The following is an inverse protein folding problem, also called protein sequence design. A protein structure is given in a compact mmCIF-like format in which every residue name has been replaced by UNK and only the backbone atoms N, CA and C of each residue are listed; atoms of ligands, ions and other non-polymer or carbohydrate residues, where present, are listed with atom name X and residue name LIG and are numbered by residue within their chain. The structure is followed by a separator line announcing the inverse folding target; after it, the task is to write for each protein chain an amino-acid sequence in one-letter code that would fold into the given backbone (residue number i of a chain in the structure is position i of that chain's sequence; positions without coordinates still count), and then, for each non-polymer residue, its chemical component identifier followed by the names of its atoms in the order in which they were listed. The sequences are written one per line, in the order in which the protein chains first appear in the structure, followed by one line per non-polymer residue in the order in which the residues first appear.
data_IF_204317393195
#
_entry.id   IF_204317393195
#
_cell.length_a   1.000
_cell.length_b   1.000
_cell.length_c   1.000
_cell.angle_alpha   90.00
_cell.angle_beta   90.00
_cell.angle_gamma   90.00
#
_symmetry.space_group_name_H-M   'P 1'
#
loop_
_entity.id
_entity.type
_entity.pdbx_description
1 polymer ?
#
# COMPACT_ATOMS: atom_id res chain seq x y z
N UNK A 1 -15.99 -30.27 0.43
CA UNK A 1 -15.83 -29.47 -1.29
C UNK A 1 -17.13 -28.46 -0.96
N UNK A 2 -16.77 -26.95 -0.80
CA UNK A 2 -17.47 -25.59 -0.83
C UNK A 2 -16.95 -25.36 -2.02
N UNK A 3 -18.29 -25.64 -2.66
CA UNK A 3 -18.33 -24.83 -4.08
C UNK A 3 -18.76 -22.89 -3.97
N UNK A 4 -17.80 -21.95 -4.04
CA UNK A 4 -17.92 -20.98 -3.53
C UNK A 4 -18.81 -20.43 -5.02
N UNK A 5 -19.47 -20.09 -4.98
CA UNK A 5 -20.16 -19.64 -6.57
C UNK A 5 -19.21 -18.20 -6.58
N UNK A 6 -18.94 -18.49 -8.17
CA UNK A 6 -18.10 -17.07 -8.73
C UNK A 6 -18.53 -15.62 -8.49
N UNK A 7 -17.80 -15.17 -7.58
CA UNK A 7 -18.61 -13.66 -7.18
C UNK A 7 -17.94 -13.13 -7.91
N UNK A 8 -18.90 -12.23 -8.51
CA UNK A 8 -18.96 -11.07 -9.09
C UNK A 8 -18.13 -10.11 -8.19
N UNK A 9 -16.83 -9.30 -9.15
CA UNK A 9 -15.82 -9.00 -8.57
C UNK A 9 -16.48 -7.77 -7.66
N UNK A 10 -16.70 -8.00 -6.17
CA UNK A 10 -17.34 -7.13 -5.37
C UNK A 10 -16.35 -5.59 -5.51
N UNK A 11 -17.07 -4.69 -5.65
CA UNK A 11 -16.58 -3.42 -5.40
C UNK A 11 -15.29 -3.46 -4.53
N UNK A 12 -13.80 -2.94 -4.65
CA UNK A 12 -13.13 -2.68 -3.94
C UNK A 12 -13.49 -1.71 -2.51
N UNK A 13 -13.38 -2.30 -1.11
CA UNK A 13 -13.38 -1.51 -0.17
C UNK A 13 -13.70 -0.14 0.19
N UNK A 14 -13.84 1.02 1.12
CA UNK A 14 -13.47 2.09 0.69
C UNK A 14 -12.81 2.42 2.28
N UNK A 15 -11.71 3.79 2.19
CA UNK A 15 -11.52 3.51 3.46
C UNK A 15 -12.47 4.53 4.53
N UNK A 16 -11.86 3.88 5.60
CA UNK A 16 -13.36 3.82 6.58
C UNK A 16 -13.46 5.52 7.65
N UNK A 17 -14.01 6.33 8.04
CA UNK A 17 -13.64 6.85 9.21
C UNK A 17 -12.83 6.79 10.09
N UNK A 18 -12.10 7.82 10.61
CA UNK A 18 -11.16 7.67 11.72
C UNK A 18 -12.02 8.40 12.87
N UNK A 19 -12.21 7.75 14.21
CA UNK A 19 -12.55 8.56 15.32
C UNK A 19 -11.12 9.56 15.97
N UNK A 20 -11.48 11.21 15.64
CA UNK A 20 -10.15 11.67 16.40
C UNK A 20 -10.45 12.56 17.37
N UNK A 21 -11.42 12.81 17.94
CA UNK A 21 -12.36 13.11 18.80
C UNK A 21 -11.49 13.35 19.89
N UNK A 22 -10.68 12.38 20.71
CA UNK A 22 -10.01 12.61 22.15
C UNK A 22 -8.50 13.13 21.47
N UNK A 23 -8.31 13.11 20.48
CA UNK A 23 -6.59 13.30 19.73
C UNK A 23 -6.70 14.50 19.88
N UNK A 24 -7.48 15.40 18.74
CA UNK A 24 -7.40 16.69 18.45
C UNK A 24 -6.84 17.84 19.47
N UNK A 25 -7.02 18.39 20.17
CA UNK A 25 -6.41 18.91 21.06
C UNK A 25 -4.71 18.90 21.00
N UNK A 26 -4.19 17.43 20.61
CA UNK A 26 -2.93 16.92 20.45
C UNK A 26 -2.61 16.82 19.31
N UNK A 27 -2.85 17.56 18.61
CA UNK A 27 -2.54 17.67 16.81
C UNK A 27 -1.80 18.50 16.44
N UNK A 28 -0.54 18.14 15.39
CA UNK A 28 0.40 19.23 14.89
C UNK A 28 -0.33 19.25 13.98
N UNK A 29 -0.28 20.09 12.88
CA UNK A 29 -1.05 19.91 11.47
C UNK A 29 0.19 20.99 10.70
N UNK A 30 0.61 20.29 9.71
CA UNK A 30 1.59 20.52 8.57
C UNK A 30 1.29 21.15 7.33
N UNK A 31 1.75 21.42 6.39
CA UNK A 31 1.64 21.57 5.01
C UNK A 31 2.61 21.79 4.07
N UNK A 32 2.72 20.74 2.97
CA UNK A 32 3.68 21.51 2.13
C UNK A 32 3.67 23.00 0.80
N UNK A 33 4.49 23.03 -0.37
CA UNK A 33 4.03 23.97 -0.95
C UNK A 33 3.33 23.02 -2.23
N UNK A 34 3.04 22.16 -2.11
CA UNK A 34 1.97 21.51 -3.08
C UNK A 34 0.68 21.62 -2.24
N UNK A 35 0.15 21.86 -1.50
CA UNK A 35 -0.71 21.93 -1.09
C UNK A 35 -1.31 20.29 -0.20
N UNK A 36 -0.32 19.64 0.14
CA UNK A 36 -0.28 18.58 1.05
C UNK A 36 -0.84 18.54 2.44
N UNK A 37 -1.67 17.96 3.09
CA UNK A 37 -1.64 18.69 4.72
C UNK A 37 -1.20 16.76 5.22
N UNK A 38 -0.36 17.08 6.50
CA UNK A 38 -0.15 16.34 7.49
C UNK A 38 -0.69 16.44 8.35
N UNK A 39 -1.28 15.63 9.65
CA UNK A 39 -1.94 15.69 10.81
C UNK A 39 -1.31 14.70 11.73
N UNK A 40 -0.24 15.01 12.89
CA UNK A 40 0.51 14.45 13.17
C UNK A 40 -0.09 14.47 14.52
N UNK A 41 -0.06 13.09 15.53
CA UNK A 41 -1.20 12.64 16.52
C UNK A 41 0.31 12.16 17.25
N UNK A 42 1.45 12.42 18.65
CA UNK A 42 1.82 11.62 19.44
C UNK A 42 1.50 11.42 20.63
N UNK A 43 2.26 10.30 20.61
CA UNK A 43 2.04 9.60 22.04
C UNK A 43 2.10 8.05 21.83
N UNK A 44 1.52 7.30 22.96
CA UNK A 44 1.10 5.79 23.05
C UNK A 44 0.73 5.18 21.86
N UNK A 45 -0.62 6.01 21.31
CA UNK A 45 -1.19 5.69 19.79
C UNK A 45 -0.95 6.58 19.04
N UNK A 46 0.37 6.74 18.29
CA UNK A 46 0.89 7.80 17.28
C UNK A 46 0.09 7.40 16.26
N UNK A 47 -0.50 8.62 15.87
CA UNK A 47 -0.94 8.62 14.27
C UNK A 47 -0.63 9.54 13.22
N UNK A 48 -0.37 9.31 12.24
CA UNK A 48 0.36 10.04 11.35
C UNK A 48 -0.77 10.29 10.04
N UNK A 49 -1.57 11.24 9.74
CA UNK A 49 -2.41 11.51 8.83
C UNK A 49 -1.63 11.95 7.71
N UNK A 50 -2.06 12.10 6.11
CA UNK A 50 -1.81 12.45 4.81
C UNK A 50 -2.84 13.16 3.75
N UNK A 51 -3.58 13.94 3.15
CA UNK A 51 -3.87 14.34 1.93
C UNK A 51 -3.33 15.19 0.93
N UNK A 52 -3.81 14.62 -0.11
CA UNK A 52 -3.12 15.86 -1.41
C UNK A 52 -3.79 16.81 -1.11
N UNK A 53 -4.82 17.10 -0.15
CA UNK A 53 -5.61 18.49 -0.03
C UNK A 53 -6.34 18.42 1.05
N UNK A 54 -6.94 19.49 1.71
CA UNK A 54 -7.79 19.54 2.97
C UNK A 54 -9.09 18.74 3.26
N UNK A 55 -9.12 18.42 2.19
CA UNK A 55 -10.54 17.70 2.36
C UNK A 55 -10.30 15.95 2.99
N UNK A 56 -9.57 15.42 2.54
CA UNK A 56 -9.43 13.90 3.31
C UNK A 56 -7.86 13.60 3.55
N UNK A 57 -8.01 13.04 4.79
CA UNK A 57 -6.74 12.84 4.70
C UNK A 57 -6.33 11.16 5.24
N UNK A 58 -5.48 10.58 4.85
CA UNK A 58 -5.70 8.90 4.90
C UNK A 58 -4.46 8.66 6.08
N UNK A 59 -5.27 7.68 6.76
CA UNK A 59 -3.86 7.35 7.96
C UNK A 59 -2.79 6.39 7.12
N UNK A 60 -2.03 6.82 7.78
CA UNK A 60 0.03 6.30 7.20
C UNK A 60 0.01 5.44 7.90
N UNK A 61 0.86 3.91 7.48
CA UNK A 61 0.96 2.92 7.92
C UNK A 61 2.25 2.91 8.08
N UNK A 62 2.69 3.44 10.10
CA UNK A 62 3.49 3.52 10.94
C UNK A 62 4.15 2.59 11.06
N UNK A 63 5.78 2.13 10.33
CA UNK A 63 6.26 1.06 10.60
C UNK A 63 8.02 1.54 11.45
N UNK A 64 7.99 2.52 11.84
CA UNK A 64 8.86 2.73 13.16
C UNK A 64 8.65 3.89 13.49
N UNK A 65 9.28 4.59 14.66
CA UNK A 65 9.20 6.00 15.35
C UNK A 65 10.79 6.15 15.66
N UNK A 66 11.33 7.08 16.18
CA UNK A 66 12.03 8.19 16.92
C UNK A 66 12.49 9.05 17.50
N UNK A 67 12.74 9.10 18.19
CA UNK A 67 12.95 10.15 19.29
C UNK A 67 14.35 10.50 19.70
N UNK A 68 14.99 11.56 19.92
CA UNK A 68 16.22 11.98 20.09
C UNK A 68 16.11 12.03 21.57
N UNK A 69 15.02 12.30 22.59
CA UNK A 69 14.27 13.25 23.86
C UNK A 69 14.96 14.47 23.96
N UNK A 70 15.07 15.34 23.44
CA UNK A 70 15.32 16.51 23.05
C UNK A 70 14.68 17.47 22.22
N UNK A 71 13.38 17.05 21.80
CA UNK A 71 12.67 17.84 20.81
C UNK A 71 12.58 17.13 19.79
N UNK A 72 13.93 16.32 18.91
CA UNK A 72 13.70 16.06 17.49
C UNK A 72 12.85 14.44 17.64
N UNK A 73 11.83 14.15 16.21
CA UNK A 73 11.48 13.26 16.24
C UNK A 73 11.40 12.47 14.59
N UNK A 74 11.21 11.16 14.74
CA UNK A 74 10.54 10.95 13.21
C UNK A 74 9.59 9.88 13.24
N UNK A 75 8.68 9.98 12.10
CA UNK A 75 7.81 8.69 12.05
C UNK A 75 8.08 7.99 10.66
N UNK A 76 8.47 6.93 10.13
CA UNK A 76 8.69 5.91 9.45
C UNK A 76 7.66 5.52 8.93
N UNK A 77 6.90 5.63 7.84
CA UNK A 77 5.61 5.20 7.29
C UNK A 77 6.27 4.15 5.66
N UNK A 78 5.47 3.46 5.73
CA UNK A 78 5.74 2.42 4.71
C UNK A 78 5.36 3.43 3.32
N UNK A 79 6.03 3.34 2.26
CA UNK A 79 5.64 3.84 1.22
C UNK A 79 6.07 3.25 0.07
N UNK A 80 5.41 2.35 -0.71
CA UNK A 80 5.63 1.22 -1.38
C UNK A 80 6.43 1.99 -2.95
N UNK A 81 6.21 3.17 -3.22
CA UNK A 81 6.74 3.66 -4.75
C UNK A 81 7.91 4.11 -4.62
N UNK A 82 8.32 4.20 -3.18
CA UNK A 82 10.05 4.40 -3.02
C UNK A 82 10.60 3.21 -3.59
N UNK A 83 11.73 3.67 -4.38
CA UNK A 83 12.67 2.66 -5.11
C UNK A 83 14.03 2.35 -4.19
N UNK A 84 14.34 2.71 -3.29
CA UNK A 84 15.53 3.09 -3.03
C UNK A 84 15.41 2.77 -1.17
N UNK A 85 16.14 1.68 -0.84
CA UNK A 85 16.03 1.11 0.63
C UNK A 85 14.94 0.11 0.67
N UNK A 86 14.27 0.49 2.79
CA UNK A 86 13.06 -0.31 2.69
C UNK A 86 11.81 0.78 2.16
N UNK A 87 11.42 0.62 1.55
CA UNK A 87 10.29 1.53 0.96
C UNK A 87 9.48 1.99 2.13
N UNK A 88 10.25 3.44 2.40
CA UNK A 88 10.05 4.35 3.52
C UNK A 88 9.70 5.55 3.28
N UNK A 89 8.60 6.53 3.33
CA UNK A 89 8.38 7.96 3.69
C UNK A 89 8.87 8.35 5.22
N UNK A 90 8.86 9.26 5.60
CA UNK A 90 9.32 10.07 6.59
C UNK A 90 8.57 11.42 6.69
N UNK A 91 8.43 11.63 8.23
CA UNK A 91 8.27 13.04 8.29
C UNK A 91 8.68 12.66 9.95
N UNK A 92 9.59 13.87 9.92
CA UNK A 92 10.54 14.57 10.54
C UNK A 92 10.52 15.70 11.41
N UNK A 93 10.56 15.70 12.99
CA UNK A 93 10.73 17.36 13.65
C UNK A 93 12.22 17.48 13.83
N UNK A 94 12.91 18.53 13.41
CA UNK A 94 14.64 18.32 13.87
C UNK A 94 14.18 19.31 15.09
N UNK A 95 15.27 19.15 15.75
CA UNK A 95 15.87 19.97 17.11
C UNK A 95 15.51 21.61 16.85
N UNK A 96 15.84 21.61 15.82
CA UNK A 96 15.71 23.38 15.45
C UNK A 96 14.31 23.88 15.68
N UNK A 97 13.08 22.87 15.47
CA UNK A 97 11.68 23.19 14.96
C UNK A 97 11.30 22.56 13.98
N UNK A 98 12.33 22.39 13.00
CA UNK A 98 11.87 22.47 11.76
C UNK A 98 11.18 21.10 11.50
N UNK A 99 10.13 21.18 10.50
CA UNK A 99 9.82 20.10 9.85
C UNK A 99 9.97 19.81 8.57
N UNK A 100 10.21 18.55 7.76
CA UNK A 100 10.30 17.86 6.76
C UNK A 100 9.42 16.65 6.53
N UNK A 101 9.54 16.18 5.51
CA UNK A 101 9.06 14.87 4.90
C UNK A 101 10.14 14.71 3.62
N UNK A 102 10.37 12.74 4.20
CA UNK A 102 11.68 12.93 2.96
C UNK A 102 11.00 11.82 2.24
N UNK A 103 10.98 11.33 1.18
CA UNK A 103 10.41 9.95 0.12
C UNK A 103 11.85 9.49 -0.92
N UNK A 104 12.80 9.84 -0.24
CA UNK A 104 14.01 9.45 -1.01
C UNK A 104 15.45 9.78 0.05
N UNK A 105 16.36 9.72 0.48
CA UNK A 105 17.25 10.04 1.38
C UNK A 105 18.00 10.96 0.95
N UNK A 106 17.83 12.09 -0.22
CA UNK A 106 17.91 13.14 -0.24
C UNK A 106 17.24 13.85 -0.87
N UNK A 107 15.98 13.70 -0.65
CA UNK A 107 14.73 14.73 -1.33
C UNK A 107 14.22 14.93 0.23
N UNK A 108 14.48 15.92 0.69
CA UNK A 108 13.82 16.24 2.06
C UNK A 108 13.21 17.94 1.59
N UNK A 109 11.80 17.83 1.45
CA UNK A 109 10.98 18.81 1.34
C UNK A 109 10.24 19.40 2.71
N UNK A 110 10.77 20.62 2.94
CA UNK A 110 10.03 21.43 4.16
C UNK A 110 8.59 21.43 4.57
N UNK A 111 7.94 21.28 5.57
CA UNK A 111 7.09 21.40 5.90
C UNK A 111 6.58 22.87 6.52
N UNK A 112 5.29 23.18 6.47
CA UNK A 112 5.14 24.54 7.27
C UNK A 112 3.86 23.87 8.13
N UNK A 113 4.29 24.26 9.52
CA UNK A 113 3.34 24.24 10.63
C UNK A 113 1.96 25.02 10.30
N UNK A 114 1.00 24.55 10.26
CA UNK A 114 -0.36 25.29 10.86
C UNK A 114 -0.52 25.70 12.20
N UNK A 115 -0.91 26.86 12.31
CA UNK A 115 -1.44 27.25 13.94
C UNK A 115 -2.63 27.46 13.69
N UNK A 116 -3.40 28.09 15.24
CA UNK A 116 -4.27 28.77 15.06
C UNK A 116 -5.80 28.03 14.71
N UNK A 117 -6.76 29.10 13.56
CA UNK A 117 -7.57 29.16 13.14
C UNK A 117 -7.39 28.06 11.71
N UNK A 118 -5.96 28.24 11.38
CA UNK A 118 -5.78 27.27 10.04
C UNK A 118 -5.83 25.62 10.62
N UNK A 119 -4.81 25.71 11.70
CA UNK A 119 -5.11 24.26 12.28
C UNK A 119 -6.31 23.61 12.49
N UNK A 120 -6.91 24.33 12.92
CA UNK A 120 -8.59 24.20 13.91
C UNK A 120 -9.54 23.87 12.08
N UNK A 121 -9.06 24.66 11.14
CA UNK A 121 -10.25 24.25 9.89
C UNK A 121 -9.91 22.97 9.48
N UNK A 122 -8.53 22.51 9.47
CA UNK A 122 -8.20 21.16 9.31
C UNK A 122 -9.01 20.14 9.78
N UNK A 123 -8.58 20.48 10.90
CA UNK A 123 -9.16 19.81 12.07
C UNK A 123 -10.53 19.19 11.78
N UNK A 124 -11.21 19.94 11.88
CA UNK A 124 -12.88 20.31 12.48
C UNK A 124 -13.71 19.97 10.63
N UNK A 125 -12.49 20.29 9.26
CA UNK A 125 -13.81 19.78 8.08
C UNK A 125 -12.79 18.57 7.50
N UNK A 126 -11.75 18.31 7.95
CA UNK A 126 -11.14 17.05 6.99
C UNK A 126 -11.80 15.53 7.68
N UNK A 127 -11.56 14.99 6.20
CA UNK A 127 -12.34 13.68 6.67
C UNK A 127 -11.24 12.92 6.61
N UNK A 128 -11.35 12.62 8.62
CA UNK A 128 -9.77 11.22 8.82
C UNK A 128 -10.23 10.14 8.83
N UNK A 129 -9.82 9.26 7.55
CA UNK A 129 -10.19 7.84 7.03
C UNK A 129 -8.66 7.17 7.09
N UNK A 130 -9.19 5.28 7.52
CA UNK A 130 -7.85 4.97 7.20
C UNK A 130 -7.11 4.32 6.20
N UNK A 131 -6.12 4.18 6.33
CA UNK A 131 -4.89 4.35 5.03
C UNK A 131 -5.62 3.84 3.33
N UNK A 132 -5.72 4.76 2.98
CA UNK A 132 -5.93 4.73 1.05
C UNK A 132 -5.68 3.30 0.51
N UNK A 133 -4.52 2.20 1.16
CA UNK A 133 -4.10 1.56 0.73
C UNK A 133 -5.31 -0.02 0.96
N UNK A 134 -6.23 0.18 0.21
CA UNK A 134 -7.01 -1.13 -0.19
C UNK A 134 -7.15 -2.32 -0.30
N UNK A 135 -5.98 -2.76 -1.06
CA UNK A 135 -5.11 -3.61 -1.49
C UNK A 135 -3.28 -4.31 -1.32
N UNK A 136 -3.30 -5.14 -1.30
CA UNK A 136 -1.74 -5.50 -0.83
C UNK A 136 -0.98 -6.42 -1.85
N UNK A 137 -0.41 -6.62 -2.41
CA UNK A 137 0.10 -7.83 -2.69
C UNK A 137 0.33 -8.99 -2.40
N UNK A 138 0.03 -9.76 -3.14
CA UNK A 138 -0.15 -11.49 -3.26
C UNK A 138 0.87 -12.35 -3.56
N UNK A 139 1.01 -11.95 -4.60
CA UNK A 139 1.97 -13.26 -5.09
C UNK A 139 2.28 -12.07 -6.75
N UNK A 140 3.75 -11.75 -7.08
CA UNK A 140 4.30 -11.41 -8.53
C UNK A 140 5.01 -12.93 -8.91
N UNK A 141 5.07 -12.78 -10.13
CA UNK A 141 5.64 -13.80 -10.52
C UNK A 141 5.92 -13.14 -12.29
N UNK A 142 6.99 -13.57 -13.14
CA UNK A 142 7.12 -13.14 -14.19
C UNK A 142 7.85 -14.38 -15.68
N UNK A 143 7.47 -14.65 -16.50
CA UNK A 143 8.44 -15.30 -17.24
C UNK A 143 9.57 -14.77 -18.44
N UNK A 144 9.95 -15.37 -18.94
CA UNK A 144 11.30 -14.64 -19.42
C UNK A 144 11.50 -13.64 -20.67
N UNK A 145 10.44 -13.50 -21.16
CA UNK A 145 9.74 -12.58 -21.92
C UNK A 145 9.42 -10.89 -21.39
N UNK A 146 9.53 -11.01 -19.88
CA UNK A 146 8.86 -9.98 -19.74
C UNK A 146 7.41 -9.68 -19.28
N UNK A 147 6.43 -10.69 -19.06
CA UNK A 147 5.06 -10.83 -18.90
C UNK A 147 4.89 -10.84 -17.53
N UNK A 148 4.56 -10.10 -16.83
CA UNK A 148 3.89 -10.14 -15.30
C UNK A 148 2.86 -10.54 -14.73
N UNK A 149 2.65 -11.65 -13.92
CA UNK A 149 1.55 -12.31 -13.75
C UNK A 149 1.47 -11.98 -11.74
N UNK A 150 0.38 -11.05 -11.44
CA UNK A 150 0.66 -10.17 -10.38
C UNK A 150 -0.88 -10.67 -9.96
N UNK A 151 -0.82 -10.97 -8.55
CA UNK A 151 -1.93 -11.34 -7.62
C UNK A 151 -1.98 -9.97 -6.67
N UNK A 152 -3.18 -9.59 -6.58
CA UNK A 152 -3.43 -8.61 -4.48
C UNK A 152 -4.76 -9.29 -4.42
N UNK A 153 -4.69 -8.64 -3.17
CA UNK A 153 -5.92 -9.26 -2.38
C UNK A 153 -6.48 -7.85 -1.40
N UNK A 154 -7.52 -7.94 -0.98
CA UNK A 154 -7.71 -7.01 0.01
C UNK A 154 -7.34 -6.82 1.04
N UNK A 155 -7.01 -5.67 1.87
CA UNK A 155 -6.22 -5.73 2.67
C UNK A 155 -6.59 -5.79 3.90
N UNK A 156 -5.85 -6.67 5.23
CA UNK A 156 -6.44 -7.14 6.17
C UNK A 156 -6.89 -6.46 7.22
N UNK A 157 -7.14 -5.09 7.30
CA UNK A 157 -8.10 -3.86 7.94
C UNK A 157 -9.42 -3.60 7.03
N UNK A 158 -9.26 -4.60 5.91
CA UNK A 158 -10.69 -4.07 5.02
C UNK A 158 -11.17 -5.72 4.84
N UNK A 159 -11.26 -6.81 5.21
CA UNK A 159 -11.72 -8.20 5.58
C UNK A 159 -10.50 -8.71 4.78
N UNK A 160 -9.52 -8.48 3.97
CA UNK A 160 -8.44 -9.60 3.38
C UNK A 160 -8.92 -10.24 2.56
N UNK A 161 -9.47 -10.50 1.91
CA UNK A 161 -10.54 -11.75 1.56
C UNK A 161 -10.77 -11.23 -0.08
N UNK A 162 -10.78 -11.97 -0.81
CA UNK A 162 -11.20 -10.97 -2.21
C UNK A 162 -9.93 -10.96 -3.21
N UNK A 163 -9.42 -11.91 -3.82
CA UNK A 163 -8.32 -11.63 -4.77
C UNK A 163 -8.26 -11.16 -6.72
N UNK A 164 -7.70 -10.44 -6.95
CA UNK A 164 -7.51 -10.06 -8.20
C UNK A 164 -6.55 -10.49 -8.97
N UNK A 165 -6.59 -11.02 -10.33
CA UNK A 165 -5.35 -11.79 -11.08
C UNK A 165 -4.93 -10.52 -12.28
N UNK A 166 -3.96 -10.60 -12.19
CA UNK A 166 -3.46 -9.41 -13.49
C UNK A 166 -2.62 -9.92 -14.48
N UNK A 167 -2.37 -9.68 -15.63
CA UNK A 167 -1.19 -10.66 -16.67
C UNK A 167 -1.11 -9.56 -17.58
N UNK A 168 0.00 -8.98 -17.59
CA UNK A 168 1.12 -8.60 -18.80
C UNK A 168 2.13 -7.34 -18.72
N UNK A 169 2.57 -6.79 -19.83
CA UNK A 169 3.82 -5.87 -19.76
C UNK A 169 3.41 -5.18 -18.41
N UNK A 170 4.52 -3.91 -18.24
CA UNK A 170 4.80 -3.01 -16.91
C UNK A 170 3.90 -1.40 -17.54
N UNK A 171 2.88 -1.87 -17.07
CA UNK A 171 1.98 -0.08 -17.86
C UNK A 171 0.65 -0.58 -18.34
N UNK A 172 0.84 -2.04 -19.05
CA UNK A 172 0.28 -2.90 -19.69
C UNK A 172 -0.83 -3.77 -19.14
N UNK A 173 -0.91 -3.93 -18.18
CA UNK A 173 -1.67 -5.12 -16.65
C UNK A 173 -3.02 -4.96 -17.46
N UNK A 174 -3.57 -6.56 -17.73
CA UNK A 174 -4.77 -6.74 -17.98
C UNK A 174 -5.38 -7.49 -17.00
N UNK A 175 -6.40 -6.96 -16.38
CA UNK A 175 -7.60 -7.88 -15.21
C UNK A 175 -7.71 -9.06 -16.20
N UNK A 176 -7.31 -10.75 -15.04
CA UNK A 176 -7.78 -11.51 -15.96
C UNK A 176 -8.94 -12.05 -14.11
N UNK A 177 -10.63 -12.33 -14.99
CA UNK A 177 -11.28 -11.67 -13.86
C UNK A 177 -11.35 -13.70 -13.90
N UNK A 178 -11.72 -13.45 -12.37
CA UNK A 178 -11.70 -15.23 -11.46
C UNK A 178 -12.36 -15.92 -12.08
N UNK A 179 -12.46 -17.16 -12.12
CA UNK A 179 -13.27 -17.91 -11.94
C UNK A 179 -13.71 -18.85 -10.61
N UNK A 180 -12.72 -19.09 -10.19
CA UNK A 180 -12.68 -19.80 -9.54
C UNK A 180 -11.06 -19.55 -8.27
N UNK A 181 -11.09 -20.21 -7.36
CA UNK A 181 -10.08 -20.20 -6.66
C UNK A 181 -9.36 -21.43 -5.77
N UNK A 182 -8.74 -22.19 -5.93
CA UNK A 182 -8.30 -23.00 -4.73
C UNK A 182 -7.31 -22.43 -3.84
N UNK A 183 -7.48 -22.82 -2.65
CA UNK A 183 -6.03 -22.52 -1.87
C UNK A 183 -6.11 -23.48 -0.44
N UNK A 184 -5.33 -24.53 -0.39
CA UNK A 184 -4.55 -25.41 0.30
C UNK A 184 -3.16 -25.72 0.58
N UNK A 185 -2.91 -26.52 1.70
CA UNK A 185 -1.63 -26.69 1.76
C UNK A 185 -0.65 -27.06 0.51
N UNK A 186 -1.04 -27.92 -0.28
CA UNK A 186 -0.53 -27.94 -1.59
C UNK A 186 -0.11 -26.21 -2.17
N UNK A 187 -0.96 -24.90 -1.91
CA UNK A 187 -0.73 -24.30 -2.52
C UNK A 187 -1.88 -22.89 -2.94
N UNK A 188 -1.47 -22.91 -4.43
CA UNK A 188 -3.01 -21.78 -4.66
C UNK A 188 -2.82 -22.07 -6.07
N UNK A 189 -4.40 -21.76 -6.88
CA UNK A 189 -4.65 -22.09 -8.24
C UNK A 189 -5.94 -21.30 -8.39
N UNK A 190 -5.51 -20.05 -8.77
CA UNK A 190 -6.54 -19.03 -9.49
C UNK A 190 -7.14 -18.95 -10.99
N UNK A 191 -7.70 -20.11 -11.11
CA UNK A 191 -8.34 -20.25 -12.15
C UNK A 191 -9.08 -18.47 -12.95
N UNK A 192 -8.72 -18.64 -14.27
CA UNK A 192 -9.45 -17.59 -15.29
C UNK A 192 -9.83 -18.52 -16.45
N UNK A 193 -10.89 -17.46 -16.95
CA UNK A 193 -11.21 -17.86 -18.97
C UNK A 193 -9.91 -17.96 -19.81
N UNK A 194 -8.63 -17.42 -19.39
CA UNK A 194 -8.01 -17.42 -20.46
C UNK A 194 -6.78 -18.37 -20.09
N UNK A 195 -7.04 -19.31 -18.70
CA UNK A 195 -5.60 -19.83 -18.08
C UNK A 195 -5.80 -19.54 -16.31
N UNK A 196 -5.02 -20.37 -15.90
CA UNK A 196 -5.02 -21.27 -14.59
C UNK A 196 -3.30 -20.50 -13.88
N UNK A 197 -3.30 -19.33 -13.19
CA UNK A 197 -1.89 -19.43 -12.05
C UNK A 197 -2.00 -19.97 -11.24
N UNK A 198 -1.03 -20.87 -10.91
CA UNK A 198 -0.73 -21.88 -9.97
C UNK A 198 0.01 -21.68 -9.26
N UNK A 199 1.03 -21.13 -7.99
CA UNK A 199 1.60 -21.88 -6.69
C UNK A 199 1.88 -22.78 -6.15
N UNK A 200 2.19 -23.61 -6.48
CA UNK A 200 2.64 -24.93 -5.99
C UNK A 200 3.36 -25.50 -5.19
N UNK A 201 3.16 -25.63 -3.94
CA UNK A 201 4.18 -25.88 -2.70
C UNK A 201 4.37 -27.35 -2.66
N UNK A 202 5.85 -27.85 -2.87
CA UNK A 202 5.92 -28.94 -2.44
C UNK A 202 6.15 -29.54 -1.07
N UNK A 203 5.15 -30.81 -1.22
CA UNK A 203 5.51 -31.74 0.31
C UNK A 203 6.58 -31.33 1.03
N UNK A 204 7.52 -31.51 0.83
CA UNK A 204 8.78 -31.28 1.31
C UNK A 204 9.00 -29.74 1.85
N UNK A 205 8.20 -28.86 1.65
CA UNK A 205 8.67 -27.33 1.88
C UNK A 205 9.88 -27.18 1.12
N UNK A 206 10.85 -27.52 0.61
CA UNK A 206 12.06 -26.76 -0.32
C UNK A 206 11.68 -26.15 -1.17
N UNK A 207 11.02 -26.28 -2.17
CA UNK A 207 10.27 -25.81 -3.26
C UNK A 207 9.48 -25.27 -3.84
N UNK A 208 9.17 -24.03 -3.90
CA UNK A 208 7.54 -23.44 -4.49
C UNK A 208 7.49 -23.09 -5.96
N UNK A 209 6.79 -23.73 -7.13
CA UNK A 209 7.00 -24.00 -8.58
C UNK A 209 5.89 -22.74 -8.69
N UNK A 210 6.05 -21.93 -10.03
CA UNK A 210 5.31 -20.92 -10.34
C UNK A 210 4.73 -21.35 -11.67
N UNK A 211 3.44 -21.47 -12.08
CA UNK A 211 3.26 -21.72 -13.30
C UNK A 211 2.07 -21.50 -13.99
N UNK A 212 1.53 -20.47 -15.21
CA UNK A 212 0.79 -20.63 -15.99
C UNK A 212 0.11 -21.29 -16.84
N UNK A 213 -0.96 -21.78 -16.53
CA UNK A 213 -1.23 -23.22 -17.37
C UNK A 213 -2.71 -22.59 -18.34
N UNK A 214 -2.33 -22.65 -19.93
CA UNK A 214 -3.14 -22.80 -21.07
C UNK A 214 -3.57 -23.55 -21.71
N UNK A 215 -4.75 -24.23 -21.38
CA UNK A 215 -4.81 -25.82 -22.11
C UNK A 215 -4.11 -27.10 -21.63
N UNK A 216 -3.02 -27.20 -22.28
CA UNK A 216 -2.29 -28.56 -22.58
C UNK A 216 -0.48 -27.74 -22.02
N UNK A 217 -1.07 -26.31 -22.42
CA UNK A 217 0.53 -25.70 -22.60
C UNK A 217 0.61 -25.09 -20.87
N UNK A 218 1.92 -25.59 -20.35
CA UNK A 218 2.74 -25.15 -19.19
C UNK A 218 3.95 -24.02 -19.35
N UNK A 219 3.63 -23.21 -18.88
CA UNK A 219 4.64 -21.73 -18.71
C UNK A 219 5.54 -22.05 -17.29
N UNK A 220 6.71 -22.05 -17.18
CA UNK A 220 7.26 -22.18 -15.36
C UNK A 220 7.58 -19.89 -15.66
N UNK A 221 7.21 -20.01 -14.50
CA UNK A 221 7.23 -18.88 -14.12
C UNK A 221 8.57 -18.59 -12.73
N UNK A 222 9.47 -17.46 -12.91
CA UNK A 222 10.15 -16.93 -12.01
C UNK A 222 9.13 -16.37 -10.70
N UNK A 223 9.30 -16.76 -9.87
CA UNK A 223 8.72 -15.79 -8.60
C UNK A 223 9.31 -14.69 -8.18
N UNK A 224 8.64 -13.54 -8.11
CA UNK A 224 9.03 -12.57 -7.80
C UNK A 224 8.94 -12.06 -6.05
N UNK A 225 9.75 -11.64 -5.30
CA UNK A 225 9.29 -11.05 -3.99
C UNK A 225 8.39 -9.84 -3.71
N UNK A 226 7.38 -10.10 -3.24
CA UNK A 226 6.72 -9.08 -3.40
C UNK A 226 7.00 -7.59 -2.70
N UNK A 227 8.02 -7.62 -1.67
CA UNK A 227 8.39 -6.68 -0.93
C UNK A 227 9.45 -6.01 -1.72
N UNK A 228 10.42 -6.63 -1.97
CA UNK A 228 11.92 -6.02 -2.54
C UNK A 228 11.12 -5.99 -4.24
N UNK A 229 9.92 -5.96 -4.70
CA UNK A 229 9.19 -5.72 -6.13
C UNK A 229 8.51 -4.81 -5.58
N UNK A 230 8.56 -3.98 -4.44
CA UNK A 230 6.80 -2.96 -4.30
C UNK A 230 6.63 -2.20 -5.18
N UNK A 231 7.98 -1.23 -5.80
CA UNK A 231 8.26 -0.38 -6.57
C UNK A 231 7.88 -0.70 -7.91
N UNK A 232 8.09 -1.70 -8.15
CA UNK A 232 7.51 -2.18 -9.60
C UNK A 232 5.64 -2.78 -9.23
N UNK A 233 5.48 -3.14 -8.43
CA UNK A 233 4.26 -2.96 -8.57
C UNK A 233 3.02 -2.31 -8.37
N UNK A 234 3.26 -1.47 -7.74
CA UNK A 234 2.76 -0.07 -7.57
C UNK A 234 3.24 1.32 -8.00
N UNK A 235 4.34 1.13 -8.56
CA UNK A 235 4.17 2.16 -9.92
C UNK A 235 4.49 2.03 -11.31
N UNK A 236 5.37 0.76 -11.47
CA UNK A 236 5.30 0.46 -12.93
C UNK A 236 4.18 -0.65 -13.13
N UNK A 237 3.67 -1.34 -12.94
CA UNK A 237 2.34 -2.42 -13.14
C UNK A 237 1.38 -1.34 -13.78
N UNK A 238 0.99 -0.14 -13.41
CA UNK A 238 -0.16 0.79 -13.74
C UNK A 238 -1.62 0.11 -13.33
N UNK A 239 -1.64 -0.33 -11.88
CA UNK A 239 -2.65 -1.30 -11.51
C UNK A 239 -3.19 0.00 -10.35
N UNK A 240 -2.34 0.69 -9.90
CA UNK A 240 -2.63 1.42 -8.73
C UNK A 240 -2.56 2.99 -9.19
N UNK A 241 -3.47 3.47 -9.41
CA UNK A 241 -3.52 5.37 -9.33
C UNK A 241 -3.16 5.88 -7.78
N UNK A 242 -3.68 5.82 -7.45
CA UNK A 242 -3.87 6.73 -5.39
C UNK A 242 -4.12 5.52 -4.46
N UNK A 243 -2.94 5.66 -3.15
CA UNK A 243 -2.80 4.94 -2.23
C UNK A 243 -2.73 6.09 -1.63
N UNK A 244 -2.83 6.96 -1.27
CA UNK A 244 -3.01 8.34 0.22
C UNK A 244 -1.90 7.85 0.79
N UNK A 245 -0.60 7.81 0.41
CA UNK A 245 0.72 7.90 0.83
C UNK A 245 1.46 9.09 0.60
N UNK A 246 2.14 9.55 1.83
CA UNK A 246 2.90 10.88 1.52
C UNK A 246 3.45 10.55 0.66
N UNK A 247 4.10 9.46 0.13
CA UNK A 247 5.02 9.60 -1.12
C UNK A 247 4.37 8.75 -2.39
N UNK A 248 2.87 8.93 -2.68
CA UNK A 248 2.06 8.69 -3.44
C UNK A 248 2.32 9.53 -5.14
N UNK A 249 3.68 10.05 -5.28
CA UNK A 249 3.36 11.37 -6.49
C UNK A 249 4.97 11.21 -6.78
N UNK A 250 5.84 9.80 -6.31
CA UNK A 250 7.41 9.79 -6.57
C UNK A 250 7.32 8.60 -7.85
#
# INVERSE_FOLDING_TARGET
MVVVAASTAAADPTPKPVDIKALKAKATVLSDAQGGVYVVFRGDDAKVFYGPNTKTVYEQNIVGSSSDGEGGWEFNTWAPRVVDGPHLGSITHRKDGTYEKACREQEQMVLTELSGDKAKAVIDKAAFVTSGIVRVPHLLARDDSGVYYYVDRIAKIYGGKGYRVFVGKKGAMKPKPLTDVASDSAGEVFSTKSGDLRLVRQSDHTKDSMTWVKGEKRHELVFLDTDTNSAVIFKDLGIYTFLGTLCDNI
#
